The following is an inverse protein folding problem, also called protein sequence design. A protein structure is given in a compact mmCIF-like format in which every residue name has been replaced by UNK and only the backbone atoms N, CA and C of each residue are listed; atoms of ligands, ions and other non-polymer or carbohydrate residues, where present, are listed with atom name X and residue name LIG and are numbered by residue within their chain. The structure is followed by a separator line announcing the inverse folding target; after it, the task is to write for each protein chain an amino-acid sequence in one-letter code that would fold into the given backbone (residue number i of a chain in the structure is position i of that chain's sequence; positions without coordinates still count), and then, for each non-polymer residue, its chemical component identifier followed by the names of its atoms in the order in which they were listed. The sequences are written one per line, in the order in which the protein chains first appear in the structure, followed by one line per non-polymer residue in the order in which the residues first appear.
data_IF_106326258219
#
_entry.id   IF_106326258219
#
_cell.length_a   1.000
_cell.length_b   1.000
_cell.length_c   1.000
_cell.angle_alpha   90.00
_cell.angle_beta   90.00
_cell.angle_gamma   90.00
#
_symmetry.space_group_name_H-M   'P 1'
#
loop_
_entity.id
_entity.type
_entity.pdbx_description
1 polymer ?
#
# COMPACT_ATOMS: atom_id res chain seq x y z
N UNK A 1 22.48 -7.32 2.22
CA UNK A 1 21.29 -8.58 3.40
C UNK A 1 20.27 -7.76 3.53
N UNK A 2 19.98 -6.32 3.50
CA UNK A 2 18.73 -5.52 3.53
C UNK A 2 17.59 -5.63 2.50
N UNK A 3 18.21 -5.67 1.32
CA UNK A 3 17.42 -5.33 0.04
C UNK A 3 16.85 -7.10 -0.42
N UNK A 4 17.47 -8.17 0.03
CA UNK A 4 16.58 -9.70 -0.10
C UNK A 4 15.34 -9.70 1.18
N UNK A 5 15.28 -8.73 2.04
CA UNK A 5 14.46 -8.77 3.21
C UNK A 5 13.13 -7.69 2.71
N UNK A 6 13.80 -6.52 2.27
CA UNK A 6 12.83 -5.69 1.59
C UNK A 6 12.03 -6.46 0.85
N UNK A 7 12.73 -7.00 -0.65
CA UNK A 7 12.01 -7.50 -1.54
C UNK A 7 10.88 -8.39 -1.17
N UNK A 8 11.37 -9.16 -0.48
CA UNK A 8 11.18 -10.92 0.71
C UNK A 8 9.42 -9.76 1.10
N UNK A 9 9.60 -9.37 1.99
CA UNK A 9 8.38 -8.41 2.25
C UNK A 9 7.57 -7.92 1.27
N UNK A 10 7.62 -7.04 0.30
CA UNK A 10 7.14 -6.43 -0.75
C UNK A 10 6.61 -7.58 -1.13
N UNK A 11 6.76 -8.74 -1.18
CA UNK A 11 6.29 -9.81 -1.98
C UNK A 11 4.94 -10.40 -1.34
N UNK A 12 5.08 -9.93 0.09
CA UNK A 12 3.82 -10.37 0.31
C UNK A 12 2.71 -9.30 0.84
N UNK A 13 3.33 -8.27 1.09
CA UNK A 13 2.55 -7.06 1.16
C UNK A 13 1.65 -6.53 0.23
N UNK A 14 2.67 -6.43 -0.39
CA UNK A 14 1.33 -5.86 -2.35
C UNK A 14 0.23 -6.68 -2.82
N UNK A 15 0.69 -8.26 -2.32
CA UNK A 15 -0.67 -9.29 -3.01
C UNK A 15 -1.60 -8.62 -1.93
N UNK A 16 -1.42 -8.90 -0.63
CA UNK A 16 -2.58 -8.77 0.72
C UNK A 16 -3.51 -7.21 0.41
N UNK A 17 -2.30 -5.62 0.06
CA UNK A 17 -3.04 -4.91 0.16
C UNK A 17 -4.18 -4.97 -0.98
N UNK A 18 -3.70 -5.78 -2.14
CA UNK A 18 -4.79 -5.30 -3.55
C UNK A 18 -5.73 -6.23 -3.67
N UNK A 19 -5.51 -7.68 -2.40
CA UNK A 19 -6.87 -8.28 -1.99
C UNK A 19 -7.60 -7.41 -1.13
N UNK A 20 -7.30 -6.63 -0.21
CA UNK A 20 -7.88 -5.37 0.73
C UNK A 20 -8.53 -4.23 -0.37
N UNK A 21 -7.83 -3.91 -1.54
CA UNK A 21 -8.48 -2.71 -1.77
C UNK A 21 -9.74 -3.74 -2.41
N UNK A 22 -9.86 -4.68 -3.32
CA UNK A 22 -10.52 -5.57 -3.63
C UNK A 22 -11.57 -5.86 -3.11
N UNK A 23 -11.77 -6.63 -1.98
CA UNK A 23 -12.74 -6.34 -0.69
C UNK A 23 -13.68 -5.42 -0.61
N UNK A 24 -12.58 -3.95 -0.10
CA UNK A 24 -13.64 -2.73 0.64
C UNK A 24 -13.90 -1.88 -1.13
N UNK A 25 -13.48 -2.23 -2.38
CA UNK A 25 -14.00 -1.76 -3.45
C UNK A 25 -14.46 -2.96 -4.53
N UNK A 26 -15.45 -3.12 -4.28
CA UNK A 26 -16.35 -4.87 -5.13
C UNK A 26 -16.19 -4.19 -6.41
N UNK A 27 -16.58 -2.78 -7.08
CA UNK A 27 -16.49 -2.21 -8.27
C UNK A 27 -15.01 -2.65 -8.84
N UNK A 28 -13.85 -3.01 -8.68
CA UNK A 28 -12.46 -3.16 -8.64
C UNK A 28 -11.93 -4.60 -9.06
N UNK A 29 -11.74 -4.85 -10.24
CA UNK A 29 -11.17 -5.82 -10.98
C UNK A 29 -9.76 -6.00 -10.24
N UNK A 30 -9.09 -7.40 -9.41
CA UNK A 30 -7.87 -7.28 -9.34
C UNK A 30 -6.71 -6.42 -10.03
N UNK A 31 -6.81 -6.46 -11.45
CA UNK A 31 -6.36 -5.43 -12.48
C UNK A 31 -6.46 -3.91 -12.26
N UNK A 32 -7.75 -3.72 -11.79
CA UNK A 32 -7.65 -2.47 -11.62
C UNK A 32 -7.16 -2.14 -9.72
N UNK A 33 -7.36 -3.03 -9.26
CA UNK A 33 -6.70 -2.49 -7.42
C UNK A 33 -5.17 -2.63 -7.64
N UNK A 34 -4.67 -3.39 -8.61
CA UNK A 34 -3.21 -3.00 -9.14
C UNK A 34 -2.61 -2.50 -9.21
N UNK A 35 -3.53 -1.33 -10.55
CA UNK A 35 -3.10 -0.22 -11.16
C UNK A 35 -3.47 0.65 -10.35
N UNK A 36 -4.24 0.85 -9.69
CA UNK A 36 -5.12 2.01 -8.72
C UNK A 36 -3.51 2.01 -7.22
N UNK A 37 -3.30 0.46 -6.71
CA UNK A 37 -2.07 0.93 -5.91
C UNK A 37 -0.86 1.75 -6.34
N UNK A 38 -0.44 0.53 -7.48
CA UNK A 38 1.04 1.22 -8.41
C UNK A 38 1.16 2.52 -8.56
N UNK A 39 -0.09 2.85 -8.65
CA UNK A 39 -0.11 4.83 -9.10
C UNK A 39 -0.20 5.81 -7.84
N UNK A 40 -0.54 5.01 -6.83
CA UNK A 40 -0.73 5.82 -5.60
C UNK A 40 0.68 6.05 -4.88
N UNK A 41 0.34 7.35 -4.32
CA UNK A 41 1.58 7.65 -3.31
C UNK A 41 2.13 6.98 -2.29
N UNK A 42 1.02 6.62 -1.71
CA UNK A 42 1.34 5.70 -0.44
C UNK A 42 2.67 4.41 -1.00
N UNK A 43 2.27 3.53 -2.08
CA UNK A 43 2.67 3.04 -3.04
C UNK A 43 4.28 3.16 -3.91
N UNK A 44 4.43 4.12 -4.03
CA UNK A 44 5.60 5.18 -4.26
C UNK A 44 6.41 5.65 -3.19
N UNK A 45 5.94 5.73 -1.89
CA UNK A 45 6.68 5.75 -0.71
C UNK A 45 7.45 4.11 -0.34
N UNK A 46 6.75 3.54 -0.34
CA UNK A 46 6.20 2.12 0.02
C UNK A 46 7.33 1.69 -0.37
N UNK A 47 8.27 1.80 -1.61
CA UNK A 47 9.13 1.09 -2.66
C UNK A 47 10.51 1.81 -2.29
N UNK A 48 9.85 2.96 -1.56
CA UNK A 48 11.72 3.30 -1.23
C UNK A 48 11.59 3.07 0.34
N UNK A 49 12.80 2.16 0.34
CA UNK A 49 13.25 1.21 2.00
C UNK A 49 13.90 1.74 2.85
N UNK A 50 13.94 2.89 2.47
CA UNK A 50 14.21 4.28 3.58
C UNK A 50 13.73 5.01 4.58
N UNK A 51 12.18 4.64 3.73
CA UNK A 51 11.07 5.27 4.47
C UNK A 51 10.49 4.78 5.83
N UNK A 52 10.75 3.44 5.40
CA UNK A 52 10.92 1.83 6.67
C UNK A 52 9.43 1.92 6.04
N UNK A 53 8.40 2.67 5.51
CA UNK A 53 6.74 2.32 5.13
C UNK A 53 6.27 0.80 5.19
N UNK A 54 7.37 -0.76 4.53
CA UNK A 54 7.11 -1.95 4.32
C UNK A 54 7.01 -2.16 6.42
N UNK A 55 7.03 -1.38 6.84
CA UNK A 55 7.32 -2.06 8.57
C UNK A 55 5.63 -2.08 9.10
N UNK A 56 5.16 -1.58 8.53
CA UNK A 56 3.26 -1.53 8.78
C UNK A 56 2.68 -2.51 7.84
N UNK A 57 1.76 -2.64 8.80
CA UNK A 57 0.90 -4.28 8.56
C UNK A 57 0.36 -4.02 6.94
N UNK A 58 -0.15 -4.65 6.61
CA UNK A 58 -1.11 -4.94 5.34
C UNK A 58 -2.82 -3.81 5.34
N UNK A 59 -3.35 -3.97 6.26
CA UNK A 59 -4.22 -3.00 6.87
C UNK A 59 -3.86 -1.61 7.04
N UNK A 60 -2.98 -1.78 7.21
CA UNK A 60 -2.46 -0.16 8.02
C UNK A 60 -2.06 0.51 6.52
N UNK A 61 -1.65 0.12 5.72
CA UNK A 61 -1.07 0.31 4.45
C UNK A 61 -2.29 0.67 3.51
N UNK A 62 -3.59 -0.16 3.34
CA UNK A 62 -4.48 0.29 3.58
C UNK A 62 -5.13 1.05 3.32
N UNK A 63 -5.35 1.09 4.95
CA UNK A 63 -5.69 2.76 5.49
C UNK A 63 -5.38 3.93 4.83
N UNK A 64 -3.82 3.80 4.92
CA UNK A 64 -3.11 4.93 4.10
C UNK A 64 -3.72 5.22 2.94
N UNK A 65 -3.93 3.89 2.01
CA UNK A 65 -4.19 3.95 0.54
C UNK A 65 -5.40 4.72 0.61
N UNK A 66 -6.61 4.06 1.26
CA UNK A 66 -7.85 4.57 1.25
C UNK A 66 -7.97 6.28 1.30
N UNK A 67 -7.12 6.27 2.63
CA UNK A 67 -7.64 7.78 2.89
C UNK A 67 -6.71 8.63 1.78
N UNK A 68 -5.44 8.61 0.95
CA UNK A 68 -5.13 8.85 -0.37
C UNK A 68 -5.99 9.01 -1.16
N UNK A 69 -7.05 7.85 -1.80
CA UNK A 69 -7.94 8.47 -2.30
C UNK A 69 -8.89 8.79 -2.23
N UNK A 70 -9.70 8.86 -0.82
CA UNK A 70 -10.73 9.78 -0.26
C UNK A 70 -10.69 11.19 -0.67
N UNK A 71 -9.28 11.85 0.13
CA UNK A 71 -8.74 13.24 0.21
C UNK A 71 -7.83 13.85 -0.93
N UNK A 72 -7.22 12.52 -1.96
CA UNK A 72 -6.14 13.20 -3.01
C UNK A 72 -4.58 13.29 -2.34
N UNK A 73 -4.74 13.03 -0.99
CA UNK A 73 -3.11 13.64 0.40
C UNK A 73 -2.68 11.90 0.43
N UNK A 74 -1.48 12.08 0.84
CA UNK A 74 -0.59 11.06 1.51
C UNK A 74 -0.97 11.62 3.21
N UNK A 75 -1.39 11.14 4.07
CA UNK A 75 -1.08 10.95 5.29
C UNK A 75 -0.30 10.08 5.97
N UNK A 76 0.36 10.14 7.15
CA UNK A 76 1.15 9.47 8.33
C UNK A 76 0.01 8.96 9.44
N UNK A 77 0.31 7.56 9.45
CA UNK A 77 -0.83 6.76 10.58
C UNK A 77 -0.40 7.82 11.88
N UNK A 78 0.15 8.63 11.92
CA UNK A 78 0.52 9.10 13.40
C UNK A 78 -0.06 10.35 13.70
N UNK A 79 -0.21 11.13 12.63
CA UNK A 79 -0.48 12.16 12.60
C UNK A 79 -2.50 12.45 12.66
N UNK A 80 -3.29 11.83 13.51
CA UNK A 80 -4.43 12.32 14.15
C UNK A 80 -4.65 12.76 15.65
#
# INVERSE_FOLDING_TARGET
MSDKKFSAVMGILVPEIVHLIVENYPEHSETTAMNELYTSKVYSILEDESTKLWHFSPLTLFNMFDEEKRTGRFEWPEEA
#
